data_IF_716676114129
#
_entry.id   IF_716676114129
#
_cell.length_a   1.000
_cell.length_b   1.000
_cell.length_c   1.000
_cell.angle_alpha   90.00
_cell.angle_beta   90.00
_cell.angle_gamma   90.00
#
_symmetry.space_group_name_H-M   'P 1'
#
loop_
_entity.id
_entity.type
_entity.pdbx_description
1 polymer ?
#
# COMPACT_ATOMS: atom_id res chain seq x y z
N UNK A 1 26.87 1.25 -16.40
CA UNK A 1 26.30 1.73 -18.12
C UNK A 1 24.97 1.45 -18.58
N UNK A 2 24.27 2.02 -19.01
CA UNK A 2 23.05 0.88 -19.87
C UNK A 2 23.65 0.36 -20.94
N UNK A 3 23.24 -0.87 -20.88
CA UNK A 3 23.34 -1.84 -22.16
C UNK A 3 22.77 -1.33 -23.35
N UNK A 4 22.81 -1.28 -24.67
CA UNK A 4 21.86 -0.98 -25.79
C UNK A 4 20.82 -2.11 -26.00
N UNK A 5 21.01 -3.43 -25.33
CA UNK A 5 20.16 -4.65 -25.55
C UNK A 5 19.19 -4.74 -24.66
N UNK A 6 19.05 -3.83 -23.21
CA UNK A 6 17.96 -3.60 -22.18
C UNK A 6 16.85 -2.48 -23.49
N UNK A 7 17.01 -1.68 -24.28
CA UNK A 7 16.04 -0.94 -25.10
C UNK A 7 16.19 -0.29 -24.59
N UNK A 8 16.56 0.28 -23.46
CA UNK A 8 16.11 2.23 -22.61
C UNK A 8 17.25 2.92 -23.09
N UNK A 9 16.57 3.95 -23.34
CA UNK A 9 17.51 5.40 -24.10
C UNK A 9 17.77 6.37 -22.64
N UNK A 10 18.89 6.52 -22.60
CA UNK A 10 19.26 7.77 -21.88
C UNK A 10 18.24 8.69 -21.31
N UNK A 11 18.46 9.77 -20.57
CA UNK A 11 17.07 10.62 -20.52
C UNK A 11 15.47 9.96 -20.26
N UNK A 12 15.20 9.23 -20.67
CA UNK A 12 13.61 8.26 -20.84
C UNK A 12 13.71 8.13 -19.16
N UNK A 13 11.74 8.09 -19.11
CA UNK A 13 11.71 7.03 -17.98
C UNK A 13 10.95 5.60 -18.39
N UNK A 14 10.98 4.53 -17.38
CA UNK A 14 10.16 3.47 -17.38
C UNK A 14 9.93 2.83 -16.53
N UNK A 15 8.94 2.23 -16.06
CA UNK A 15 8.15 1.76 -15.23
C UNK A 15 8.01 0.29 -15.43
N UNK A 16 8.36 -0.61 -14.32
CA UNK A 16 8.39 -2.04 -15.12
C UNK A 16 6.65 -2.19 -14.32
N UNK A 17 6.06 -2.82 -15.64
CA UNK A 17 4.33 -2.81 -15.16
C UNK A 17 4.48 -4.18 -14.17
N UNK A 18 3.51 -3.67 -13.52
CA UNK A 18 3.18 -4.75 -12.61
C UNK A 18 1.74 -5.69 -12.46
N UNK A 19 1.74 -7.02 -12.76
CA UNK A 19 0.97 -7.91 -12.96
C UNK A 19 0.66 -8.97 -11.45
N UNK A 20 -0.82 -9.29 -11.68
CA UNK A 20 -1.18 -10.09 -10.24
C UNK A 20 -0.35 -10.96 -10.23
N UNK A 21 0.08 -11.17 -9.29
CA UNK A 21 1.41 -12.38 -8.64
C UNK A 21 2.19 -12.21 -8.76
N UNK A 22 3.21 -11.36 -9.93
CA UNK A 22 4.06 -10.84 -9.66
C UNK A 22 4.79 -10.42 -8.47
N UNK A 23 6.33 -9.95 -7.88
CA UNK A 23 6.53 -8.94 -7.44
C UNK A 23 6.51 -7.02 -7.97
N UNK A 24 6.21 -6.50 -7.02
CA UNK A 24 5.64 -5.04 -7.34
C UNK A 24 6.74 -4.28 -7.35
N UNK A 25 6.96 -3.84 -8.61
CA UNK A 25 7.70 -2.72 -8.90
C UNK A 25 7.66 -1.14 -8.63
N UNK A 26 7.02 -0.81 -7.74
CA UNK A 26 6.62 0.58 -7.67
C UNK A 26 7.40 2.08 -8.03
N UNK A 27 8.52 1.81 -8.50
CA UNK A 27 9.63 2.89 -9.08
C UNK A 27 9.45 3.05 -10.12
N UNK A 28 10.42 3.86 -10.68
CA UNK A 28 10.86 4.23 -12.07
C UNK A 28 12.22 4.02 -12.50
N UNK A 29 12.88 3.41 -13.48
CA UNK A 29 13.97 3.94 -14.28
C UNK A 29 14.40 4.74 -14.87
N UNK A 30 15.26 5.86 -14.47
CA UNK A 30 16.12 7.25 -15.37
C UNK A 30 17.52 6.71 -15.13
N UNK A 31 18.25 6.94 -16.25
CA UNK A 31 19.84 6.73 -16.80
C UNK A 31 20.02 5.89 -15.73
N UNK A 32 19.65 4.65 -16.13
CA UNK A 32 19.97 3.44 -15.45
C UNK A 32 20.01 3.28 -14.05
N UNK A 33 19.56 4.22 -13.13
CA UNK A 33 19.29 4.36 -11.94
C UNK A 33 17.77 3.90 -11.82
N UNK A 34 17.17 3.13 -10.52
CA UNK A 34 15.74 2.99 -9.90
C UNK A 34 15.34 3.72 -9.04
N UNK A 35 14.70 4.28 -9.19
CA UNK A 35 13.66 5.50 -7.91
C UNK A 35 12.27 4.80 -7.46
N UNK A 36 11.68 4.67 -6.15
CA UNK A 36 10.72 4.37 -5.74
C UNK A 36 9.70 5.92 -5.99
N UNK A 37 10.00 7.13 -6.22
CA UNK A 37 9.45 8.13 -6.25
C UNK A 37 10.60 9.11 -7.22
N UNK A 38 9.37 10.49 -7.96
CA UNK A 38 10.51 11.66 -7.80
C UNK A 38 10.57 11.98 -7.03
N UNK A 39 10.56 12.58 -5.71
CA UNK A 39 10.45 12.88 -5.05
C UNK A 39 11.86 12.50 -4.22
N UNK A 40 12.46 11.18 -4.27
CA UNK A 40 13.41 10.65 -3.55
C UNK A 40 14.41 10.51 -4.58
N UNK A 41 15.68 11.68 -3.93
CA UNK A 41 16.86 11.59 -4.67
C UNK A 41 17.64 10.50 -4.45
N UNK A 42 17.50 9.36 -3.09
CA UNK A 42 18.62 8.29 -3.78
C UNK A 42 17.73 7.21 -4.23
N UNK A 43 18.36 6.80 -5.11
CA UNK A 43 18.34 5.60 -6.24
C UNK A 43 18.51 4.00 -5.05
N UNK A 44 17.29 3.54 -5.14
CA UNK A 44 17.23 1.93 -4.66
C UNK A 44 17.67 0.71 -5.51
N UNK A 45 18.13 1.14 -6.52
CA UNK A 45 18.46 0.20 -7.93
C UNK A 45 19.36 0.53 -8.65
N UNK A 46 19.90 0.02 -9.23
CA UNK A 46 20.62 0.77 -10.93
C UNK A 46 20.72 -0.54 -11.98
N UNK A 47 21.17 -0.30 -12.85
CA UNK A 47 21.49 -1.12 -14.52
C UNK A 47 23.35 -1.33 -14.12
N UNK A 48 23.90 -2.57 -14.58
CA UNK A 48 25.27 -2.52 -14.73
C UNK A 48 25.12 -3.42 -15.75
N UNK A 49 25.19 -3.17 -17.07
CA UNK A 49 24.73 -3.48 -18.58
C UNK A 49 23.82 -4.17 -18.13
N UNK A 50 23.09 -5.22 -18.56
CA UNK A 50 21.64 -5.55 -18.22
C UNK A 50 21.13 -6.03 -17.32
N UNK A 51 22.18 -6.08 -16.19
CA UNK A 51 21.68 -6.41 -14.74
C UNK A 51 21.07 -5.86 -14.38
N UNK A 52 19.38 -6.25 -13.09
CA UNK A 52 19.03 -4.92 -12.39
C UNK A 52 19.07 -5.56 -11.33
N UNK A 53 20.35 -4.28 -10.69
CA UNK A 53 20.31 -4.67 -8.99
C UNK A 53 19.07 -3.85 -7.99
N UNK A 54 18.97 -4.55 -7.20
CA UNK A 54 17.26 -3.83 -6.47
C UNK A 54 17.98 -4.10 -4.91
N UNK A 55 17.98 -3.18 -4.11
CA UNK A 55 18.48 -3.10 -2.88
C UNK A 55 17.21 -2.90 -2.04
N UNK A 56 16.36 -3.86 -2.14
CA UNK A 56 14.53 -3.74 -1.47
C UNK A 56 15.22 -4.67 -0.27
N UNK A 57 15.04 -4.28 0.72
CA UNK A 57 15.00 -5.15 1.99
C UNK A 57 13.62 -5.54 2.52
N UNK A 58 13.31 -6.32 3.04
CA UNK A 58 12.27 -6.97 4.36
C UNK A 58 12.10 -6.21 5.61
N UNK A 59 11.47 -6.74 5.95
CA UNK A 59 11.36 -5.82 8.01
C UNK A 59 12.31 -5.92 8.68
N UNK A 60 13.12 -7.43 8.51
CA UNK A 60 14.08 -7.91 9.36
C UNK A 60 15.59 -7.05 8.89
N UNK A 61 15.35 -6.16 7.82
CA UNK A 61 16.38 -5.81 6.94
C UNK A 61 17.61 -6.61 6.03
N UNK A 62 16.79 -7.55 5.65
CA UNK A 62 17.13 -8.83 4.94
C UNK A 62 17.13 -8.21 3.54
N UNK A 63 18.29 -8.56 2.70
CA UNK A 63 18.10 -8.63 1.19
C UNK A 63 17.06 -10.14 0.54
N UNK A 64 15.94 -8.40 -0.49
CA UNK A 64 14.75 -9.81 -0.87
C UNK A 64 14.85 -10.10 -1.86
N UNK A 65 16.24 -9.95 -2.63
CA UNK A 65 16.49 -10.97 -3.78
C UNK A 65 18.12 -11.06 -3.67
N UNK A 66 18.37 -12.16 -3.82
CA UNK A 66 19.86 -12.94 -3.31
C UNK A 66 20.87 -12.24 -4.36
N UNK A 67 21.49 -11.55 -3.84
CA UNK A 67 23.12 -10.99 -4.35
C UNK A 67 22.47 -9.55 -4.84
N UNK A 68 21.18 -9.09 -4.08
CA UNK A 68 20.50 -7.47 -4.50
C UNK A 68 20.06 -7.98 -6.23
N UNK A 69 20.49 -9.05 -6.79
CA UNK A 69 19.93 -9.10 -8.31
C UNK A 69 18.50 -9.28 -8.58
N UNK A 70 17.79 -8.68 -8.31
CA UNK A 70 16.16 -8.61 -9.70
C UNK A 70 16.08 -9.00 -11.12
N UNK A 71 16.89 -9.41 -11.58
CA UNK A 71 17.11 -10.02 -12.77
C UNK A 71 18.03 -9.16 -14.06
N UNK A 72 17.46 -9.84 -15.71
CA UNK A 72 17.82 -9.27 -16.15
C UNK A 72 17.05 -8.63 -17.02
N UNK A 73 17.83 -7.15 -17.64
CA UNK A 73 17.13 -6.66 -18.78
C UNK A 73 17.31 -6.76 -20.52
N UNK A 74 16.24 -7.38 -21.27
CA UNK A 74 16.19 -7.38 -22.76
C UNK A 74 15.11 -6.84 -23.12
N UNK A 75 15.17 -5.83 -24.37
CA UNK A 75 14.26 -5.36 -25.05
C UNK A 75 13.11 -4.77 -24.08
N UNK A 76 13.06 -3.84 -23.28
CA UNK A 76 12.40 -3.96 -21.93
C UNK A 76 11.32 -4.73 -21.48
N UNK A 77 12.08 -6.25 -21.48
CA UNK A 77 11.64 -6.73 -20.44
C UNK A 77 12.47 -7.15 -19.14
N UNK A 78 11.96 -7.22 -18.44
CA UNK A 78 12.60 -7.68 -17.16
C UNK A 78 12.36 -9.22 -17.04
N UNK A 79 13.72 -10.06 -17.29
CA UNK A 79 13.77 -11.02 -17.03
C UNK A 79 14.31 -11.89 -15.53
N UNK A 80 13.06 -12.17 -14.41
CA UNK A 80 13.43 -12.76 -12.83
C UNK A 80 14.46 -14.12 -13.22
N UNK A 81 14.95 -14.22 -11.95
CA UNK A 81 15.84 -15.97 -12.04
C UNK A 81 14.87 -17.15 -12.14
N UNK A 82 13.63 -16.95 -11.63
CA UNK A 82 12.59 -18.02 -11.64
C UNK A 82 12.06 -17.66 -13.20
N UNK A 83 12.49 -17.36 -14.31
CA UNK A 83 12.24 -17.13 -15.53
C UNK A 83 10.77 -16.40 -15.73
N UNK A 84 10.20 -15.83 -14.76
CA UNK A 84 9.08 -15.09 -14.46
C UNK A 84 9.29 -13.23 -15.74
N UNK A 85 8.56 -12.84 -16.76
CA UNK A 85 8.79 -11.88 -17.67
C UNK A 85 7.80 -10.53 -16.96
N UNK A 86 8.13 -9.47 -16.86
CA UNK A 86 8.03 -8.39 -17.00
C UNK A 86 8.14 -7.36 -17.77
N UNK A 87 7.06 -7.00 -18.65
CA UNK A 87 7.07 -5.95 -19.47
C UNK A 87 7.65 -4.89 -19.00
N UNK A 88 8.15 -3.90 -19.55
CA UNK A 88 9.09 -2.72 -19.34
C UNK A 88 8.37 -1.44 -19.94
N UNK A 89 7.60 -0.40 -19.53
CA UNK A 89 6.69 0.62 -20.93
C UNK A 89 7.59 2.15 -20.50
N UNK A 90 7.92 2.89 -21.33
CA UNK A 90 8.41 4.24 -21.69
C UNK A 90 6.95 4.83 -20.44
N UNK A 91 6.69 5.83 -19.45
CA UNK A 91 6.34 6.52 -18.56
C UNK A 91 6.62 7.95 -18.86
N UNK A 92 6.11 8.78 -18.98
CA UNK A 92 6.11 9.87 -19.08
C UNK A 92 5.97 10.69 -17.85
N UNK A 93 6.68 11.37 -17.34
CA UNK A 93 5.96 11.88 -15.97
C UNK A 93 4.70 12.54 -15.80
N UNK A 94 3.97 11.92 -15.34
CA UNK A 94 3.23 12.46 -14.77
C UNK A 94 3.04 12.96 -12.88
N UNK A 95 2.86 13.90 -12.69
CA UNK A 95 2.76 14.63 -11.53
C UNK A 95 1.59 13.98 -11.08
N UNK A 96 1.83 13.12 -10.61
CA UNK A 96 0.51 12.28 -9.66
C UNK A 96 0.19 13.79 -8.44
N UNK A 97 -1.35 13.98 -8.83
CA UNK A 97 -2.00 14.47 -8.15
C UNK A 97 -1.99 13.93 -6.64
N UNK A 98 -1.85 14.21 -5.44
CA UNK A 98 -1.24 13.74 -4.33
C UNK A 98 -2.54 13.31 -3.62
N UNK A 99 -2.96 11.97 -4.23
CA UNK A 99 -4.01 10.87 -3.49
C UNK A 99 -3.71 11.41 -2.06
N UNK A 100 -4.94 11.31 -1.06
CA UNK A 100 -4.74 11.56 -0.05
C UNK A 100 -4.78 10.27 0.39
N UNK A 101 -3.44 10.47 1.47
CA UNK A 101 -3.32 8.76 2.14
C UNK A 101 -4.41 8.70 2.96
N UNK A 102 -5.80 8.48 2.23
CA UNK A 102 -7.02 8.11 3.24
C UNK A 102 -7.67 6.94 2.63
N UNK A 103 -7.08 6.14 2.21
CA UNK A 103 -7.86 4.84 1.89
C UNK A 103 -7.99 3.21 2.18
N UNK A 104 -6.06 2.65 2.45
CA UNK A 104 -6.08 1.51 2.41
C UNK A 104 -5.99 0.95 3.58
N UNK A 105 -6.23 1.51 4.39
CA UNK A 105 -6.16 0.82 5.84
C UNK A 105 -7.75 0.72 6.50
N UNK A 106 -8.73 1.81 6.28
CA UNK A 106 -10.01 1.66 6.37
C UNK A 106 -11.29 0.92 5.82
N UNK A 107 -10.80 0.16 4.82
CA UNK A 107 -11.52 -1.13 4.15
C UNK A 107 -11.27 -2.22 4.64
N UNK A 108 -10.24 -2.67 5.19
CA UNK A 108 -10.37 -3.59 6.00
C UNK A 108 -10.25 -4.13 7.74
N UNK A 109 -10.93 -3.03 7.96
CA UNK A 109 -11.22 -2.44 8.98
C UNK A 109 -12.87 -2.85 9.32
N UNK A 110 -13.86 -2.35 8.18
CA UNK A 110 -14.87 -1.78 8.07
C UNK A 110 -15.93 -2.93 7.56
N UNK A 111 -14.93 -3.95 6.97
CA UNK A 111 -16.18 -5.44 7.27
C UNK A 111 -16.19 -6.57 8.24
N UNK A 112 -15.37 -5.56 9.19
CA UNK A 112 -16.17 -6.12 10.86
C UNK A 112 -17.28 -5.55 11.84
N UNK A 113 -17.63 -4.75 11.30
CA UNK A 113 -18.92 -3.31 11.74
C UNK A 113 -19.51 -3.03 10.56
N UNK A 114 -20.60 -3.39 10.47
CA UNK A 114 -22.12 -3.43 9.91
C UNK A 114 -23.02 -3.98 9.74
N UNK A 115 -23.51 -5.12 11.06
CA UNK A 115 -24.58 -5.54 11.08
C UNK A 115 -25.48 -4.29 11.75
N UNK A 116 -26.64 -3.49 10.97
CA UNK A 116 -27.16 -2.62 11.84
C UNK A 116 -28.28 -3.33 12.76
N UNK A 117 -27.91 -3.47 13.52
CA UNK A 117 -28.97 -4.39 14.82
C UNK A 117 -30.01 -3.50 14.88
N UNK A 118 -31.12 -3.48 14.08
CA UNK A 118 -32.77 -3.04 14.29
C UNK A 118 -32.99 -3.26 15.86
N UNK A 119 -33.19 -2.39 16.54
CA UNK A 119 -33.96 -2.33 17.93
C UNK A 119 -35.60 -1.94 17.13
N UNK A 120 -36.13 -3.54 18.12
CA UNK A 120 -37.63 -3.89 17.73
C UNK A 120 -38.30 -2.91 18.52
N UNK A 121 -39.36 -2.50 18.55
CA UNK A 121 -40.29 -1.11 19.27
C UNK A 121 -41.08 -1.66 20.73
N UNK A 122 -40.44 -3.03 20.95
CA UNK A 122 -41.27 -3.30 22.31
C UNK A 122 -41.01 -3.40 23.34
N UNK A 123 -39.43 -2.54 24.00
CA UNK A 123 -39.12 -2.31 24.91
C UNK A 123 -39.04 -1.27 25.13
N UNK A 124 -40.26 -0.02 25.49
CA UNK A 124 -40.31 1.20 25.95
C UNK A 124 -41.34 0.91 26.82
N UNK A 125 -41.41 -0.25 27.73
CA UNK A 125 -42.55 -0.53 28.62
C UNK A 125 -42.09 -0.61 30.20
N UNK A 126 -40.42 -1.06 30.36
CA UNK A 126 -39.64 -1.72 31.28
C UNK A 126 -39.33 -0.25 32.48
N UNK A 127 -38.71 0.61 32.26
CA UNK A 127 -37.89 1.58 32.67
C UNK A 127 -38.75 2.78 33.49
N UNK A 128 -40.22 2.88 33.81
CA UNK A 128 -41.33 3.53 34.61
C UNK A 128 -41.46 3.25 35.82
N UNK A 129 -41.02 2.32 36.58
CA UNK A 129 -41.42 1.93 37.53
C UNK A 129 -40.46 1.81 38.72
N UNK A 130 -39.21 2.92 38.71
CA UNK A 130 -38.09 2.91 39.51
C UNK A 130 -37.84 4.05 39.61
N UNK A 131 -38.50 5.49 39.55
CA UNK A 131 -38.53 6.45 39.86
C UNK A 131 -39.82 7.11 40.57
N UNK A 132 -40.86 6.26 41.09
CA UNK A 132 -41.67 6.51 42.08
C UNK A 132 -41.59 6.17 43.01
N UNK A 133 -40.57 5.19 43.92
CA UNK A 133 -40.91 5.18 45.13
C UNK A 133 -39.88 5.68 45.84
N UNK A 134 -38.52 6.12 45.09
CA UNK A 134 -37.56 7.12 45.59
C UNK A 134 -37.60 8.30 46.09
N UNK A 135 -39.13 8.69 45.92
CA UNK A 135 -39.71 10.39 45.92
C UNK A 135 -39.79 9.73 47.52
N UNK A 136 -41.12 8.85 47.72
CA UNK A 136 -42.11 8.69 48.28
C UNK A 136 -41.23 8.56 49.97
N UNK A 137 -40.33 7.25 49.72
CA UNK A 137 -39.58 7.86 51.32
C UNK A 137 -38.85 8.94 51.86
N UNK A 138 -38.64 9.72 51.02
CA UNK A 138 -38.08 11.68 51.54
C UNK A 138 -38.51 12.14 51.83
N UNK A 139 -40.08 12.12 51.37
CA UNK A 139 -41.03 12.74 52.24
C UNK A 139 -41.80 12.46 53.19
N UNK A 140 -41.49 11.55 53.91
CA UNK A 140 -41.63 11.18 55.28
C UNK A 140 -40.85 10.82 56.61
N UNK A 141 -39.32 11.44 55.87
CA UNK A 141 -38.25 11.86 56.72
C UNK A 141 -38.19 12.81 57.57
N UNK A 142 -39.17 14.29 56.58
CA UNK A 142 -39.28 15.80 56.62
C UNK A 142 -40.26 16.08 57.43
N UNK A 143 -41.70 15.18 57.94
CA UNK A 143 -42.34 15.95 58.58
C UNK A 143 -43.15 14.80 59.77
N UNK A 144 -41.82 14.39 60.36
CA UNK A 144 -41.97 14.41 62.08
C UNK A 144 -40.89 15.39 63.02
#
# INVERSE_FOLDING_TARGET
>A
MIAPETGMKPGQRYRIESVERAPQFSGFFLDGKYYLGPELQTAIGWLEGQIFFYDQLDPTGEPVYPGRIAGTIEGLTLVMPDGLRLEIEEAPYLAEPAAPVRASLAGRIERISRQPIRPSPLLVAGAAMLVGVCLLTISRIRNR
#
